data_IF_253794706934
#
_entry.id   IF_253794706934
#
_cell.length_a   1.000
_cell.length_b   1.000
_cell.length_c   1.000
_cell.angle_alpha   90.00
_cell.angle_beta   90.00
_cell.angle_gamma   90.00
#
_symmetry.space_group_name_H-M   'P 1'
#
loop_
_entity.id
_entity.type
_entity.pdbx_description
1 polymer ?
#
# COMPACT_ATOMS: atom_id res chain seq x y z
N UNK A 1 32.58 12.07 41.50
CA UNK A 1 33.43 10.90 42.01
C UNK A 1 33.14 9.51 41.89
N UNK A 2 33.95 9.12 41.14
CA UNK A 2 33.72 7.71 40.69
C UNK A 2 33.54 6.80 39.67
N UNK A 3 33.58 6.69 38.87
CA UNK A 3 34.21 5.74 37.20
C UNK A 3 34.00 4.05 38.57
N UNK A 4 33.43 3.15 37.48
CA UNK A 4 34.41 1.87 37.26
C UNK A 4 33.59 1.09 36.30
N UNK A 5 33.59 0.38 35.39
CA UNK A 5 33.59 -0.64 34.15
C UNK A 5 33.14 -2.04 34.55
N UNK A 6 32.33 -2.68 34.14
CA UNK A 6 32.62 -4.24 34.33
C UNK A 6 31.92 -4.79 32.38
N UNK A 7 32.87 -5.14 32.08
CA UNK A 7 33.61 -6.41 31.67
C UNK A 7 32.49 -7.82 30.59
N UNK A 8 32.91 -7.99 29.89
CA UNK A 8 32.59 -8.94 28.83
C UNK A 8 33.46 -10.29 29.46
N UNK A 9 32.98 -11.56 29.89
CA UNK A 9 33.17 -13.11 29.07
C UNK A 9 32.19 -14.15 30.24
N UNK A 10 31.38 -14.93 28.89
CA UNK A 10 31.61 -16.02 28.64
C UNK A 10 32.13 -17.44 29.64
N UNK A 11 31.62 -18.36 29.70
CA UNK A 11 31.74 -19.87 29.34
C UNK A 11 30.62 -20.33 30.46
N UNK A 12 29.47 -20.99 29.74
CA UNK A 12 29.29 -22.39 30.32
C UNK A 12 28.57 -23.45 29.30
N UNK A 13 29.86 -24.29 29.32
CA UNK A 13 30.15 -25.87 28.21
C UNK A 13 28.65 -26.50 28.84
N UNK A 14 28.53 -27.62 27.95
CA UNK A 14 27.71 -28.79 28.12
C UNK A 14 26.12 -29.43 28.35
N UNK A 15 25.90 -30.13 27.11
CA UNK A 15 25.10 -30.69 27.08
C UNK A 15 24.94 -31.70 26.17
N UNK A 16 25.91 -32.99 25.98
CA UNK A 16 25.88 -34.40 24.62
C UNK A 16 24.26 -34.53 24.45
N UNK A 17 24.09 -34.52 23.06
CA UNK A 17 23.29 -35.67 22.67
C UNK A 17 23.43 -36.09 21.39
N UNK A 18 23.49 -37.31 21.32
CA UNK A 18 23.98 -38.44 20.41
C UNK A 18 23.36 -38.27 19.23
N UNK A 19 23.63 -38.14 17.85
CA UNK A 19 22.91 -38.38 16.52
C UNK A 19 23.72 -39.59 15.85
N UNK A 20 23.02 -40.36 16.16
CA UNK A 20 23.11 -42.09 15.03
C UNK A 20 22.96 -41.48 13.21
N UNK A 21 23.65 -42.66 12.61
CA UNK A 21 24.03 -42.22 11.05
C UNK A 21 22.71 -42.71 10.39
N UNK A 22 22.30 -42.36 9.51
CA UNK A 22 21.17 -42.38 8.82
C UNK A 22 21.51 -41.74 7.41
N UNK A 23 21.95 -42.18 6.54
CA UNK A 23 22.34 -42.62 5.06
C UNK A 23 21.60 -41.02 4.12
N UNK A 24 23.01 -41.02 3.48
CA UNK A 24 23.01 -39.93 2.45
C UNK A 24 21.88 -40.62 1.17
N UNK A 25 20.78 -39.69 1.27
CA UNK A 25 20.22 -39.92 0.35
C UNK A 25 20.07 -38.63 -0.97
N UNK A 26 20.11 -39.04 -1.93
CA UNK A 26 20.46 -37.66 -3.28
C UNK A 26 19.49 -36.29 -2.47
N UNK A 27 20.28 -35.26 -2.69
CA UNK A 27 18.98 -33.93 -2.32
C UNK A 27 18.55 -33.94 -3.20
N UNK A 28 16.70 -34.51 -3.22
CA UNK A 28 15.82 -34.06 -3.56
C UNK A 28 15.91 -32.32 -3.35
N UNK A 29 15.74 -31.97 -4.41
CA UNK A 29 15.48 -30.67 -5.23
C UNK A 29 14.05 -30.04 -4.31
N UNK A 30 13.80 -29.31 -3.77
CA UNK A 30 12.65 -28.89 -3.65
C UNK A 30 12.29 -27.92 -4.68
N UNK A 31 11.24 -28.71 -5.64
CA UNK A 31 11.02 -28.11 -6.88
C UNK A 31 10.28 -27.56 -6.33
N UNK A 32 10.61 -25.85 -6.16
CA UNK A 32 9.49 -24.80 -5.34
C UNK A 32 8.32 -25.17 -5.54
N UNK A 33 7.51 -25.87 -4.43
CA UNK A 33 5.99 -25.72 -4.75
C UNK A 33 6.22 -23.68 -5.21
N UNK A 34 5.46 -23.34 -6.60
CA UNK A 34 4.50 -22.29 -6.58
C UNK A 34 3.75 -22.39 -5.55
N UNK A 35 4.24 -21.54 -4.68
CA UNK A 35 2.91 -20.81 -3.49
C UNK A 35 1.68 -20.22 -4.70
N UNK A 36 0.86 -21.25 -5.25
CA UNK A 36 0.01 -20.95 -6.14
C UNK A 36 -0.93 -19.90 -4.71
N UNK A 37 -1.13 -18.63 -5.22
CA UNK A 37 -1.62 -17.93 -4.99
C UNK A 37 -2.91 -18.10 -5.44
N UNK A 38 -3.85 -18.09 -4.52
CA UNK A 38 -5.32 -18.57 -4.85
C UNK A 38 -5.57 -17.49 -5.87
N UNK A 39 -5.18 -17.40 -6.66
CA UNK A 39 -6.26 -16.54 -7.76
C UNK A 39 -6.65 -17.09 -8.97
N UNK A 40 -7.72 -16.85 -9.20
CA UNK A 40 -8.69 -17.45 -10.32
C UNK A 40 -9.51 -18.58 -9.80
N UNK A 41 -10.31 -18.91 -8.81
CA UNK A 41 -10.79 -19.99 -8.16
C UNK A 41 -12.32 -19.28 -8.18
N UNK A 42 -12.72 -18.08 -7.98
CA UNK A 42 -13.56 -17.34 -7.74
C UNK A 42 -14.16 -17.13 -9.43
N UNK A 43 -15.69 -16.27 -10.05
CA UNK A 43 -16.05 -15.30 -10.29
C UNK A 43 -15.76 -13.66 -9.90
N UNK A 44 -14.61 -13.35 -11.06
CA UNK A 44 -14.13 -12.28 -10.82
C UNK A 44 -15.43 -11.23 -10.79
N UNK A 45 -15.59 -10.44 -10.18
CA UNK A 45 -16.49 -9.47 -10.37
C UNK A 45 -15.84 -8.13 -9.96
N UNK A 46 -15.91 -6.92 -10.36
CA UNK A 46 -16.14 -5.60 -9.83
C UNK A 46 -17.16 -5.08 -8.46
N UNK A 47 -16.79 -5.02 -7.63
CA UNK A 47 -17.00 -5.00 -6.34
C UNK A 47 -18.10 -3.52 -6.02
N UNK A 48 -16.71 -2.89 -6.36
CA UNK A 48 -17.10 -0.69 -6.22
C UNK A 48 -16.38 -0.71 -7.65
N UNK A 49 -16.30 0.53 -7.70
CA UNK A 49 -15.91 1.83 -8.26
C UNK A 49 -16.22 3.27 -7.86
N UNK A 50 -14.82 3.52 -7.30
CA UNK A 50 -14.91 4.97 -6.83
C UNK A 50 -14.23 6.00 -7.74
N UNK A 51 -13.92 7.45 -7.64
CA UNK A 51 -13.54 8.38 -8.02
C UNK A 51 -13.00 9.35 -7.24
N UNK A 52 -11.81 9.73 -7.30
CA UNK A 52 -10.48 10.94 -6.56
C UNK A 52 -9.28 11.46 -7.20
N UNK A 53 -9.13 12.48 -6.85
CA UNK A 53 -7.82 13.06 -7.13
C UNK A 53 -6.31 11.97 -7.26
N UNK A 54 -5.67 11.77 -8.33
CA UNK A 54 -4.55 11.05 -8.23
C UNK A 54 -3.48 11.64 -7.61
N UNK A 55 -2.60 11.41 -6.75
CA UNK A 55 -1.79 12.08 -6.46
C UNK A 55 -0.31 11.11 -5.76
N UNK A 56 0.71 11.36 -5.98
CA UNK A 56 1.88 10.92 -5.34
C UNK A 56 1.93 11.87 -3.91
N UNK A 57 2.10 11.01 -3.09
CA UNK A 57 2.08 11.57 -1.70
C UNK A 57 3.61 10.91 -0.80
N UNK A 58 3.74 12.71 -0.48
CA UNK A 58 5.18 12.69 0.44
C UNK A 58 4.89 12.81 1.91
N UNK A 59 5.82 12.57 2.89
CA UNK A 59 5.55 13.10 4.54
C UNK A 59 6.42 14.45 4.29
N UNK A 60 6.39 14.50 5.79
CA UNK A 60 6.80 16.42 5.91
C UNK A 60 8.00 16.77 5.78
N UNK A 61 9.17 15.62 5.69
CA UNK A 61 10.53 15.34 5.82
C UNK A 61 11.08 15.28 4.31
N UNK A 62 9.80 15.16 2.91
CA UNK A 62 10.28 15.71 2.02
C UNK A 62 10.21 13.72 1.25
N UNK A 63 9.92 13.01 2.06
CA UNK A 63 10.57 11.17 1.64
C UNK A 63 8.97 11.11 0.99
N UNK A 64 9.28 10.59 -0.41
CA UNK A 64 8.00 9.88 -1.19
C UNK A 64 7.54 8.11 -0.47
N UNK A 65 6.35 8.33 0.01
CA UNK A 65 6.02 7.37 0.48
C UNK A 65 5.18 6.66 -0.07
N UNK A 66 4.29 7.14 -1.39
CA UNK A 66 3.54 5.78 -2.03
C UNK A 66 3.25 7.20 -3.17
N UNK A 67 2.93 6.23 -4.90
CA UNK A 67 2.52 7.06 -5.99
C UNK A 67 1.35 6.61 -6.16
N UNK A 68 0.20 7.17 -7.53
CA UNK A 68 -0.62 7.18 -7.52
C UNK A 68 -1.56 6.90 -6.64
N UNK A 69 -1.71 7.18 -5.37
CA UNK A 69 -2.63 7.41 -4.64
C UNK A 69 -3.58 7.96 -4.88
N UNK A 70 -5.33 7.86 -4.83
CA UNK A 70 -6.58 8.01 -5.08
C UNK A 70 -6.71 8.57 -3.90
N UNK A 71 -7.26 10.04 -3.70
CA UNK A 71 -7.54 10.87 -2.29
C UNK A 71 -8.88 11.50 -3.06
N UNK A 72 -10.05 11.81 -1.75
CA UNK A 72 -11.07 12.30 -1.70
C UNK A 72 -10.85 13.62 -2.57
N UNK A 73 -11.82 14.30 -2.94
CA UNK A 73 -11.75 15.61 -3.45
C UNK A 73 -11.43 17.09 -2.75
N UNK A 74 -12.45 16.28 -1.78
CA UNK A 74 -12.33 17.05 -0.74
C UNK A 74 -11.76 17.53 0.33
N UNK A 75 -10.16 17.27 -0.07
CA UNK A 75 -9.11 17.21 0.68
C UNK A 75 -8.39 18.48 -0.06
N UNK A 76 -7.98 19.89 1.11
CA UNK A 76 -7.54 20.93 0.53
C UNK A 76 -6.29 21.33 1.50
N UNK A 77 -5.38 22.16 0.95
CA UNK A 77 -4.57 22.66 1.54
C UNK A 77 -5.02 23.21 2.57
N UNK A 78 -4.51 23.01 4.12
CA UNK A 78 -5.39 23.85 5.20
C UNK A 78 -3.25 24.04 6.12
N UNK A 79 -2.68 24.32 5.40
CA UNK A 79 -1.44 24.03 6.29
C UNK A 79 -0.82 23.55 7.87
N UNK A 80 -1.78 22.78 8.23
CA UNK A 80 -1.79 22.26 9.32
C UNK A 80 -1.53 20.43 8.77
N UNK A 81 -2.46 19.89 7.80
CA UNK A 81 -2.22 18.36 7.58
C UNK A 81 -1.65 18.20 5.92
N UNK A 82 -2.18 19.71 5.37
CA UNK A 82 -2.23 19.19 3.65
C UNK A 82 -1.31 19.89 3.64
N UNK A 83 -0.65 19.85 2.43
CA UNK A 83 0.07 20.71 1.33
C UNK A 83 0.06 20.03 0.10
N UNK A 84 -0.30 20.65 -0.98
CA UNK A 84 -0.42 20.39 -2.52
C UNK A 84 0.82 21.16 -3.66
N UNK A 85 1.15 20.35 -4.28
CA UNK A 85 2.33 21.00 -4.94
C UNK A 85 1.64 20.21 -6.77
N UNK A 86 2.24 20.51 -7.39
CA UNK A 86 2.47 20.02 -8.94
C UNK A 86 4.05 19.90 -8.81
N UNK A 87 4.24 18.90 -9.80
CA UNK A 87 5.84 18.60 -10.43
C UNK A 87 5.58 19.45 -11.29
N UNK A 88 7.07 20.12 -12.37
CA UNK A 88 6.94 21.07 -12.89
C UNK A 88 7.00 20.14 -14.47
N UNK A 89 7.46 18.69 -13.86
CA UNK A 89 8.13 17.65 -15.26
C UNK A 89 6.90 17.12 -15.73
N UNK A 90 6.92 16.26 -14.40
CA UNK A 90 5.65 14.97 -15.23
C UNK A 90 4.38 15.59 -15.02
N UNK A 91 3.71 16.72 -14.22
CA UNK A 91 2.55 17.65 -14.13
C UNK A 91 1.65 17.25 -12.87
N UNK A 92 2.37 15.55 -12.50
CA UNK A 92 1.55 14.86 -11.15
C UNK A 92 1.41 16.10 -9.92
N UNK A 93 0.46 15.76 -9.92
CA UNK A 93 -0.02 16.37 -8.24
C UNK A 93 0.39 15.62 -7.04
N UNK A 94 1.07 16.58 -6.71
CA UNK A 94 2.01 15.79 -5.18
C UNK A 94 0.94 16.20 -3.94
N UNK A 95 0.47 15.58 -3.05
CA UNK A 95 0.48 15.47 -1.90
C UNK A 95 1.36 15.61 -0.58
N UNK A 96 1.50 16.34 0.02
CA UNK A 96 2.58 16.42 1.22
C UNK A 96 1.66 16.58 2.61
N UNK A 97 1.96 15.36 3.03
CA UNK A 97 1.27 15.05 4.69
C UNK A 97 2.57 15.79 5.58
N UNK A 98 1.61 17.03 6.29
CA UNK A 98 2.54 17.99 7.38
C UNK A 98 3.10 17.23 8.56
N UNK A 99 3.36 15.92 8.65
CA UNK A 99 3.32 14.82 10.04
C UNK A 99 4.23 14.30 8.72
N UNK A 100 5.57 14.09 9.60
CA UNK A 100 6.90 13.08 9.64
C UNK A 100 6.17 12.32 10.20
N UNK A 101 7.19 11.33 9.30
CA UNK A 101 6.40 9.33 10.00
C UNK A 101 7.51 9.26 11.14
N UNK A 102 8.37 9.95 10.64
CA UNK A 102 9.92 9.42 11.73
C UNK A 102 9.17 9.67 13.44
N UNK A 103 8.48 10.65 13.17
CA UNK A 103 8.34 11.69 14.44
C UNK A 103 6.69 11.62 15.33
N UNK A 104 6.02 11.71 13.92
CA UNK A 104 4.68 11.42 14.37
C UNK A 104 3.85 10.88 13.81
N UNK A 105 4.66 9.24 13.41
CA UNK A 105 3.53 8.35 12.39
C UNK A 105 2.02 8.53 12.80
N UNK A 106 1.87 7.90 13.61
CA UNK A 106 0.48 7.73 14.48
C UNK A 106 -0.70 9.43 13.28
N UNK A 107 -0.12 10.53 13.28
CA UNK A 107 -0.63 11.60 12.74
C UNK A 107 -0.39 11.59 10.98
N UNK A 108 0.75 11.06 10.68
CA UNK A 108 0.93 10.86 9.40
C UNK A 108 -0.42 9.98 8.64
N UNK A 109 -0.59 8.63 9.53
CA UNK A 109 -1.23 7.61 9.52
C UNK A 109 -2.70 7.95 9.26
N UNK A 110 -2.75 8.75 10.23
CA UNK A 110 -4.29 9.30 10.51
C UNK A 110 -4.65 10.18 9.33
N UNK A 111 -3.99 10.99 9.32
CA UNK A 111 -4.35 12.19 7.76
C UNK A 111 -4.23 11.35 6.42
N UNK A 112 -3.31 10.49 6.01
CA UNK A 112 -3.49 9.66 5.25
C UNK A 112 -4.80 8.78 5.13
N UNK A 113 -5.16 8.61 6.19
CA UNK A 113 -6.43 7.08 6.21
C UNK A 113 -7.65 8.24 5.95
N UNK A 114 -7.77 9.26 6.73
CA UNK A 114 -8.76 10.13 6.39
C UNK A 114 -8.73 10.67 4.80
N UNK A 115 -7.88 11.41 3.76
CA UNK A 115 -7.43 11.44 3.03
C UNK A 115 -8.13 10.57 2.12
N UNK A 116 -7.67 9.14 2.08
CA UNK A 116 -8.30 7.76 1.09
C UNK A 116 -9.57 7.22 1.92
N UNK A 117 -10.19 8.12 3.07
CA UNK A 117 -11.76 7.56 3.10
C UNK A 117 -12.86 7.91 2.53
N UNK A 118 -13.66 7.40 2.19
CA UNK A 118 -14.99 8.29 2.01
C UNK A 118 -15.37 8.59 0.70
N UNK A 119 -14.07 7.79 -0.47
CA UNK A 119 -14.16 8.34 -1.54
C UNK A 119 -15.65 8.02 -2.51
N UNK A 120 -16.13 9.38 -3.03
CA UNK A 120 -17.32 8.77 -3.50
C UNK A 120 -17.13 7.59 -4.61
N UNK A 121 -18.53 6.79 -4.41
CA UNK A 121 -18.88 5.76 -5.44
C UNK A 121 -19.11 6.64 -6.72
N UNK A 122 -19.00 5.40 -7.92
CA UNK A 122 -19.35 5.76 -9.24
C UNK A 122 -21.12 5.17 -9.24
N UNK A 123 -22.30 5.66 -8.87
CA UNK A 123 -23.20 4.82 -8.80
C UNK A 123 -23.25 4.33 -10.35
N UNK A 124 -23.61 2.85 -10.32
CA UNK A 124 -24.09 2.17 -11.66
C UNK A 124 -25.51 2.39 -11.92
N UNK A 125 -25.83 2.38 -13.41
CA UNK A 125 -26.78 2.32 -13.87
C UNK A 125 -26.94 1.52 -15.16
N UNK A 126 -27.98 0.81 -14.78
CA UNK A 126 -28.68 -0.13 -15.77
C UNK A 126 -28.63 0.64 -17.16
N UNK A 127 -28.60 -0.19 -18.05
CA UNK A 127 -29.24 0.54 -19.42
C UNK A 127 -30.49 0.95 -19.97
N UNK A 128 -31.67 0.86 -18.97
CA UNK A 128 -32.88 1.69 -19.11
C UNK A 128 -32.75 2.82 -17.83
N UNK A 129 -31.89 3.11 -16.98
CA UNK A 129 -31.83 4.08 -15.86
C UNK A 129 -31.85 5.28 -16.58
N UNK A 130 -32.75 5.81 -16.45
CA UNK A 130 -32.99 7.58 -16.52
C UNK A 130 -32.58 8.39 -15.66
N UNK A 131 -32.50 8.30 -14.44
CA UNK A 131 -31.72 8.30 -13.50
C UNK A 131 -30.44 9.39 -13.43
N UNK A 132 -30.14 10.22 -12.30
CA UNK A 132 -29.27 10.94 -12.50
C UNK A 132 -27.98 10.72 -12.75
N UNK A 133 -27.17 10.94 -13.98
CA UNK A 133 -25.60 10.70 -13.45
C UNK A 133 -25.00 10.92 -12.20
N UNK A 134 -24.23 10.73 -11.76
CA UNK A 134 -22.78 11.14 -11.43
C UNK A 134 -21.83 11.56 -12.11
N UNK A 135 -22.33 13.33 -11.39
CA UNK A 135 -20.90 13.62 -12.39
C UNK A 135 -19.55 13.81 -11.81
N UNK A 136 -18.66 13.39 -12.98
CA UNK A 136 -16.94 13.62 -12.29
C UNK A 136 -16.22 14.14 -13.02
N UNK A 137 -15.59 15.32 -12.51
CA UNK A 137 -14.15 15.98 -13.29
C UNK A 137 -13.37 15.11 -13.89
N UNK A 138 -12.91 16.20 -14.81
CA UNK A 138 -12.40 15.59 -16.32
C UNK A 138 -10.90 14.86 -15.77
N UNK A 139 -10.47 15.23 -14.90
CA UNK A 139 -9.01 15.24 -14.54
C UNK A 139 -9.20 13.69 -12.97
N UNK A 140 -10.54 13.28 -12.89
CA UNK A 140 -10.21 12.45 -11.67
C UNK A 140 -9.62 11.39 -11.92
N UNK A 141 -9.18 10.16 -11.21
CA UNK A 141 -9.05 9.08 -11.64
C UNK A 141 -9.84 8.60 -10.78
N UNK A 142 -10.19 7.10 -11.34
CA UNK A 142 -11.08 6.17 -11.16
C UNK A 142 -10.38 4.83 -10.77
N UNK A 143 -11.06 4.33 -9.01
CA UNK A 143 -10.27 3.19 -8.94
C UNK A 143 -11.30 2.00 -8.87
N UNK A 144 -10.73 0.77 -8.89
CA UNK A 144 -11.70 -0.13 -9.40
C UNK A 144 -11.66 -1.31 -8.58
N UNK A 145 -12.18 -1.56 -7.51
CA UNK A 145 -11.98 -2.61 -6.50
C UNK A 145 -13.02 -3.88 -7.38
N UNK A 146 -12.29 -4.74 -6.54
CA UNK A 146 -12.61 -6.07 -7.51
C UNK A 146 -12.70 -7.43 -6.44
N UNK A 147 -13.69 -7.91 -6.74
CA UNK A 147 -14.10 -9.53 -5.38
C UNK A 147 -12.76 -10.19 -5.04
N UNK A 148 -12.02 -10.47 -5.92
CA UNK A 148 -10.74 -10.86 -6.02
C UNK A 148 -9.40 -10.64 -6.37
N UNK A 149 -8.32 -10.96 -5.71
CA UNK A 149 -6.99 -10.18 -6.10
C UNK A 149 -6.55 -10.78 -7.42
N UNK A 150 -6.06 -9.61 -7.65
CA UNK A 150 -5.47 -9.75 -9.33
C UNK A 150 -4.09 -9.94 -9.67
N UNK A 151 -3.07 -11.03 -9.95
CA UNK A 151 -1.83 -11.52 -10.06
C UNK A 151 -1.47 -9.69 -10.97
N UNK A 152 -0.65 -9.03 -9.99
CA UNK A 152 -0.24 -7.84 -11.00
C UNK A 152 0.64 -7.92 -12.75
N UNK A 153 1.14 -9.29 -12.16
CA UNK A 153 2.30 -9.47 -13.86
C UNK A 153 1.08 -10.49 -14.81
N UNK A 154 -0.25 -10.20 -14.37
CA UNK A 154 -1.59 -10.70 -15.35
C UNK A 154 -1.92 -8.59 -16.02
N UNK A 155 -1.34 -8.10 -14.99
CA UNK A 155 -2.29 -6.64 -16.03
C UNK A 155 -1.44 -6.29 -17.32
N UNK A 156 -1.97 -6.26 -18.11
CA UNK A 156 -1.26 -5.55 -19.22
C UNK A 156 -2.11 -4.65 -20.05
N UNK A 157 -1.85 -3.86 -20.84
CA UNK A 157 -2.28 -3.28 -21.99
C UNK A 157 -3.91 -3.78 -22.81
N UNK A 158 -3.47 -5.13 -23.21
CA UNK A 158 -4.85 -5.92 -23.84
C UNK A 158 -5.38 -6.25 -23.46
N UNK A 159 -5.29 -6.37 -21.67
CA UNK A 159 -6.59 -6.83 -20.89
C UNK A 159 -6.78 -5.85 -20.07
#
# INVERSE_FOLDING_TARGET
MNSIQQRISLLCLTSVLALTVGACGPPTFDDGASRSSAYGNTDLKLDDAKWGRLVDVFDADGILFDVDVVIREGVIADGVDYDFSLNPISQKEILTILHSRNTAAANFDAALAIAISNLPTLKELGIESQGPFVKVPRNAAIRLEFTEHIAADTVNRQT
#
